data_IF_161211855064
#
_entry.id   IF_161211855064
#
_cell.length_a   1.000
_cell.length_b   1.000
_cell.length_c   1.000
_cell.angle_alpha   90.00
_cell.angle_beta   90.00
_cell.angle_gamma   90.00
#
_symmetry.space_group_name_H-M   'P 1'
#
loop_
_entity.id
_entity.type
_entity.pdbx_description
1 polymer ?
#
# COMPACT_ATOMS: atom_id res chain seq x y z
N UNK A 1 14.71 3.90 -13.91
CA UNK A 1 13.73 3.60 -14.17
C UNK A 1 12.87 1.83 -14.18
N UNK A 2 13.96 1.10 -14.86
CA UNK A 2 13.18 -0.10 -15.90
C UNK A 2 13.06 -1.36 -14.53
N UNK A 3 13.65 -1.07 -13.27
CA UNK A 3 13.93 -2.22 -12.32
C UNK A 3 12.18 -1.56 -11.25
N UNK A 4 11.35 -0.71 -11.55
CA UNK A 4 10.27 -0.34 -10.65
C UNK A 4 9.21 -0.73 -11.64
N UNK A 5 9.37 -0.88 -12.69
CA UNK A 5 8.48 -1.35 -13.74
C UNK A 5 8.07 -2.86 -14.03
N UNK A 6 8.90 -3.34 -13.85
CA UNK A 6 9.26 -4.97 -13.78
C UNK A 6 9.08 -5.43 -12.28
N UNK A 7 9.10 -4.57 -10.78
CA UNK A 7 8.34 -4.98 -9.91
C UNK A 7 7.24 -5.01 -9.64
N UNK A 8 6.26 -4.12 -10.34
CA UNK A 8 4.79 -3.65 -10.23
C UNK A 8 4.43 -4.71 -11.31
N UNK A 9 5.11 -5.23 -12.43
CA UNK A 9 4.47 -6.52 -13.13
C UNK A 9 4.81 -7.64 -12.63
N UNK A 10 5.79 -7.87 -11.44
CA UNK A 10 5.75 -9.24 -10.91
C UNK A 10 4.62 -9.09 -9.93
N UNK A 11 4.46 -7.90 -8.74
CA UNK A 11 3.08 -7.72 -7.66
C UNK A 11 1.63 -8.12 -8.70
N UNK A 12 1.33 -8.23 -9.75
CA UNK A 12 0.02 -8.20 -10.49
C UNK A 12 0.27 -9.98 -10.35
N UNK A 13 0.79 -10.76 -10.26
CA UNK A 13 0.60 -11.77 -10.40
C UNK A 13 0.49 -12.81 -9.28
N UNK A 14 0.85 -11.62 -7.86
CA UNK A 14 0.89 -12.50 -6.41
C UNK A 14 -0.11 -12.45 -6.04
N UNK A 15 -0.60 -12.94 -4.98
CA UNK A 15 -2.03 -13.18 -4.29
C UNK A 15 -1.67 -12.25 -3.13
N UNK A 16 -2.53 -11.77 -2.53
CA UNK A 16 -2.33 -10.61 -0.87
C UNK A 16 -1.42 -11.38 0.17
N UNK A 17 -1.63 -13.20 0.08
CA UNK A 17 -0.84 -13.26 1.33
C UNK A 17 0.65 -13.36 0.98
N UNK A 18 1.18 -13.76 -0.43
CA UNK A 18 2.71 -13.74 -0.36
C UNK A 18 3.07 -11.96 -0.73
N UNK A 19 2.01 -11.04 -0.71
CA UNK A 19 2.65 -9.58 -0.97
C UNK A 19 2.96 -9.89 0.43
N UNK A 20 2.04 -9.85 1.42
CA UNK A 20 2.09 -9.74 3.05
C UNK A 20 3.19 -10.68 3.22
N UNK A 21 3.88 -11.50 3.32
CA UNK A 21 4.89 -12.12 3.51
C UNK A 21 5.81 -11.68 2.95
N UNK A 22 6.36 -11.29 1.58
CA UNK A 22 7.42 -10.78 1.49
C UNK A 22 7.58 -9.32 1.61
N UNK A 23 6.59 -8.67 2.43
CA UNK A 23 6.83 -7.25 3.15
C UNK A 23 7.20 -7.93 4.75
N UNK A 24 6.10 -8.51 5.70
CA UNK A 24 7.09 -8.99 6.38
C UNK A 24 8.70 -9.40 6.72
N UNK A 25 9.08 -9.82 5.94
CA UNK A 25 10.26 -10.47 5.72
C UNK A 25 11.33 -9.62 5.51
N UNK A 26 11.29 -8.68 5.14
CA UNK A 26 12.45 -7.45 5.19
C UNK A 26 12.04 -5.90 5.13
N UNK A 27 11.07 -6.03 6.16
CA UNK A 27 10.51 -4.66 6.71
C UNK A 27 10.05 -4.51 8.44
N UNK A 28 10.46 -3.42 8.49
CA UNK A 28 10.41 -3.79 10.73
C UNK A 28 8.67 -3.02 10.43
N UNK A 29 8.06 -2.31 9.24
CA UNK A 29 6.83 -1.83 9.68
C UNK A 29 6.66 -1.90 8.11
N UNK A 30 5.07 -1.67 7.52
CA UNK A 30 4.23 -1.30 6.46
C UNK A 30 2.89 -1.23 6.26
N UNK A 31 2.87 -0.45 5.31
CA UNK A 31 1.16 0.03 5.07
C UNK A 31 0.74 -0.67 4.09
N UNK A 32 0.08 -1.70 3.55
CA UNK A 32 -0.59 -1.84 2.20
C UNK A 32 -1.68 -1.86 1.68
N UNK A 33 -1.93 -0.45 0.58
CA UNK A 33 -2.85 -0.17 0.37
C UNK A 33 -3.75 -1.00 -1.20
N UNK A 34 -4.93 -1.85 -1.20
CA UNK A 34 -5.34 -2.49 -1.87
C UNK A 34 -6.36 -1.66 -2.73
N UNK A 35 -6.52 -1.63 -3.72
CA UNK A 35 -7.84 -1.29 -4.58
C UNK A 35 -8.69 -2.22 -5.29
N UNK A 36 -9.88 -2.53 -5.17
CA UNK A 36 -10.50 -3.25 -6.51
C UNK A 36 -10.17 -2.28 -8.12
N UNK A 37 -10.55 -3.06 -8.95
CA UNK A 37 -10.94 -2.26 -10.32
C UNK A 37 -12.11 -1.07 -9.77
N UNK A 38 -12.02 -0.11 -10.39
CA UNK A 38 -12.98 0.93 -10.38
C UNK A 38 -14.64 0.05 -11.53
N UNK A 39 -15.27 0.03 -10.30
CA UNK A 39 -16.71 0.08 -11.05
C UNK A 39 -17.04 1.15 -12.03
N UNK A 40 -18.22 0.83 -13.01
CA UNK A 40 -18.90 1.59 -13.70
C UNK A 40 -18.82 2.69 -13.52
N UNK A 41 -19.61 3.35 -11.77
CA UNK A 41 -19.59 4.44 -11.65
C UNK A 41 -18.96 4.98 -10.76
N UNK A 42 -17.37 4.61 -10.83
CA UNK A 42 -16.31 5.03 -10.50
C UNK A 42 -15.72 4.87 -9.02
N UNK A 43 -16.81 3.91 -8.75
CA UNK A 43 -16.34 3.92 -6.78
C UNK A 43 -15.35 2.26 -6.85
N UNK A 44 -14.47 2.33 -5.89
CA UNK A 44 -13.20 1.33 -5.29
C UNK A 44 -13.30 1.30 -4.07
N UNK A 45 -13.60 -0.24 -4.12
CA UNK A 45 -13.08 -0.78 -2.78
C UNK A 45 -12.06 -0.48 -2.58
N UNK A 46 -11.63 0.22 -1.07
CA UNK A 46 -10.18 0.15 -1.02
C UNK A 46 -9.50 -0.45 0.45
N UNK A 47 -8.77 -1.16 0.44
CA UNK A 47 -8.47 -1.57 1.66
C UNK A 47 -7.28 -1.37 2.16
N UNK A 48 -6.91 -1.20 3.39
CA UNK A 48 -5.73 -0.76 3.84
C UNK A 48 -5.40 -2.14 5.14
N UNK A 49 -4.27 -2.58 5.20
CA UNK A 49 -3.71 -3.72 5.74
C UNK A 49 -2.27 -2.76 6.68
N UNK A 50 -2.06 -3.53 7.91
CA UNK A 50 -1.03 -3.05 8.56
C UNK A 50 -0.10 -4.07 9.13
N UNK A 51 1.04 -4.28 9.41
CA UNK A 51 2.24 -5.07 9.88
C UNK A 51 3.65 -4.63 10.08
N UNK A 52 3.91 -4.80 11.45
CA UNK A 52 5.11 -4.68 12.41
C UNK A 52 4.58 -3.89 13.80
N UNK A 53 5.30 -2.78 13.67
CA UNK A 53 4.69 -1.82 15.02
C UNK A 53 3.97 -0.80 14.73
N UNK A 54 2.70 -1.24 15.61
CA UNK A 54 1.61 -0.20 15.53
C UNK A 54 1.91 1.53 15.60
N UNK A 55 2.90 1.99 16.55
CA UNK A 55 3.21 3.51 16.41
C UNK A 55 3.92 3.64 15.54
N UNK A 56 4.79 3.02 14.49
CA UNK A 56 5.41 3.21 13.69
C UNK A 56 4.60 3.53 12.12
N UNK A 57 3.31 2.22 12.29
CA UNK A 57 2.49 1.96 11.22
C UNK A 57 1.39 3.61 11.13
N UNK A 58 1.16 4.03 12.34
CA UNK A 58 0.35 5.12 12.78
C UNK A 58 1.28 6.31 12.23
N UNK A 59 2.34 6.39 12.46
CA UNK A 59 3.35 7.85 12.71
C UNK A 59 3.20 7.63 10.82
N UNK A 60 3.26 6.54 10.55
CA UNK A 60 3.42 6.44 8.45
C UNK A 60 2.03 6.58 7.82
N UNK A 61 1.26 6.96 8.40
CA UNK A 61 -0.29 7.09 7.69
C UNK A 61 -0.62 8.66 8.17
N UNK A 62 -0.25 9.02 9.12
CA UNK A 62 -0.81 10.48 9.58
C UNK A 62 -0.04 11.49 8.92
N UNK A 63 1.36 10.99 8.58
CA UNK A 63 2.41 11.73 7.96
C UNK A 63 2.00 11.53 6.36
N UNK A 64 1.35 10.50 5.97
CA UNK A 64 0.91 10.69 4.44
C UNK A 64 -0.33 11.18 4.24
N UNK A 65 -1.30 10.99 5.44
CA UNK A 65 -2.11 12.30 5.22
C UNK A 65 -2.31 13.42 5.17
N UNK A 66 -1.30 14.17 6.15
CA UNK A 66 -0.42 15.79 6.24
C UNK A 66 0.08 15.82 4.81
N UNK A 67 0.63 15.09 4.48
CA UNK A 67 1.04 15.56 2.90
C UNK A 67 -0.09 16.01 2.10
N UNK A 68 -0.78 14.87 1.47
CA UNK A 68 -1.75 15.36 0.78
C UNK A 68 -2.99 15.94 1.22
N UNK A 69 -2.93 16.55 2.33
CA UNK A 69 -3.93 17.32 2.94
C UNK A 69 -3.63 18.40 2.49
N UNK A 70 -1.96 18.75 2.47
CA UNK A 70 -1.16 19.91 1.84
C UNK A 70 -0.95 20.29 0.44
N UNK A 71 -1.01 19.35 -0.15
CA UNK A 71 -0.61 19.50 -1.90
C UNK A 71 -2.05 19.17 -2.44
N UNK A 72 -3.51 19.29 -1.58
CA UNK A 72 -4.97 19.61 -2.51
C UNK A 72 -5.35 20.78 -2.26
N UNK A 73 -4.40 22.02 -1.24
CA UNK A 73 -4.74 23.47 -0.94
C UNK A 73 -4.09 24.77 -1.62
#
# INVERSE_FOLDING_TARGET
MRKLAERFFWLRKKSTVEIKKALSENNTCYVLITCTEASKDGKMKVEMTYGGDPILAAYLVESAQHIIDTDIT
#
